data_IF_499583062170
#
_entry.id   IF_499583062170
#
_cell.length_a   1.000
_cell.length_b   1.000
_cell.length_c   1.000
_cell.angle_alpha   90.00
_cell.angle_beta   90.00
_cell.angle_gamma   90.00
#
_symmetry.space_group_name_H-M   'P 1'
#
loop_
_entity.id
_entity.type
_entity.pdbx_description
1 polymer ?
#
# COMPACT_ATOMS: atom_id res chain seq x y z
N UNK A 1 -5.42 12.38 26.76
CA UNK A 1 -4.97 11.58 25.06
C UNK A 1 -3.55 10.94 25.40
N UNK A 2 -2.99 9.79 24.85
CA UNK A 2 -1.89 9.93 24.87
C UNK A 2 -0.81 9.97 24.21
N UNK A 3 -1.50 10.34 22.66
CA UNK A 3 -0.42 10.50 21.62
C UNK A 3 -0.69 11.76 21.02
N UNK A 4 0.71 12.84 21.25
CA UNK A 4 1.02 14.08 21.28
C UNK A 4 0.98 14.72 19.32
N UNK A 5 1.13 13.69 18.78
CA UNK A 5 1.35 14.23 17.02
C UNK A 5 0.38 14.26 16.74
N UNK A 6 0.57 15.27 15.70
CA UNK A 6 -0.45 16.23 15.29
C UNK A 6 -0.22 16.30 13.83
N UNK A 7 -1.51 16.10 12.78
CA UNK A 7 -0.95 16.59 11.16
C UNK A 7 -1.62 17.08 11.00
N UNK A 8 -1.19 18.11 10.03
CA UNK A 8 -1.81 19.16 9.35
C UNK A 8 -2.61 18.71 8.17
N UNK A 9 -3.49 19.29 7.09
CA UNK A 9 -4.12 19.07 6.37
C UNK A 9 -3.97 20.23 4.74
N UNK A 10 -3.79 19.96 3.89
CA UNK A 10 -4.43 21.07 2.74
C UNK A 10 -5.34 20.43 2.15
N UNK A 11 -6.57 21.18 1.40
CA UNK A 11 -7.48 20.78 0.71
C UNK A 11 -6.55 20.10 -1.15
N UNK A 12 -7.31 19.29 -1.76
CA UNK A 12 -6.48 18.41 -2.73
C UNK A 12 -7.09 18.71 -3.79
N UNK A 13 -7.90 20.14 -3.71
CA UNK A 13 -8.46 20.17 -4.78
C UNK A 13 -9.55 19.37 -5.46
N UNK A 14 -10.03 18.02 -4.80
CA UNK A 14 -10.79 16.87 -5.54
C UNK A 14 -10.15 16.16 -6.60
N UNK A 15 -9.34 15.77 -6.64
CA UNK A 15 -8.35 15.09 -7.43
C UNK A 15 -7.98 13.83 -6.93
N UNK A 16 -7.86 12.59 -7.60
CA UNK A 16 -7.08 11.69 -7.35
C UNK A 16 -6.24 11.77 -5.60
N UNK A 17 -6.04 11.16 -4.86
CA UNK A 17 -5.27 10.75 -3.74
C UNK A 17 -4.21 10.24 -4.61
N UNK A 18 -3.06 11.50 -3.70
CA UNK A 18 -1.56 11.21 -4.80
C UNK A 18 -0.72 10.57 -3.64
N UNK A 19 0.43 9.87 -3.86
CA UNK A 19 1.33 9.49 -2.80
C UNK A 19 2.30 10.78 -2.64
N UNK A 20 3.66 10.11 -1.84
CA UNK A 20 5.16 11.03 -1.35
C UNK A 20 5.39 11.25 -2.58
N UNK A 21 5.36 10.72 -3.92
CA UNK A 21 5.89 11.48 -5.58
C UNK A 21 4.82 12.18 -5.96
N UNK A 22 4.14 12.80 -5.36
CA UNK A 22 3.39 13.56 -5.87
C UNK A 22 2.70 13.22 -7.62
N UNK A 23 2.33 12.06 -7.50
CA UNK A 23 1.74 11.32 -8.87
C UNK A 23 0.09 10.67 -7.87
N UNK A 24 -0.70 10.31 -8.73
CA UNK A 24 -1.93 9.69 -8.25
C UNK A 24 -1.16 7.94 -7.99
N UNK A 25 -1.80 7.54 -6.88
CA UNK A 25 -2.25 6.06 -6.46
C UNK A 25 -2.94 5.73 -6.81
N UNK A 26 -2.84 4.16 -7.74
CA UNK A 26 -3.68 3.42 -8.24
C UNK A 26 -4.14 1.96 -6.83
N UNK A 27 -5.45 2.17 -6.33
CA UNK A 27 -5.78 0.73 -5.75
C UNK A 27 -5.31 -0.37 -6.25
N UNK A 28 -4.68 -1.41 -5.30
CA UNK A 28 -3.98 -2.89 -5.38
C UNK A 28 -2.92 -2.75 -6.29
N UNK A 29 -2.42 -1.30 -6.95
CA UNK A 29 -1.11 -0.99 -7.47
C UNK A 29 -0.08 -0.31 -7.03
N UNK A 30 -0.68 0.58 -5.80
CA UNK A 30 0.56 0.98 -5.53
C UNK A 30 0.71 0.50 -4.11
N UNK A 31 2.20 0.83 -3.53
CA UNK A 31 2.56 0.54 -2.26
C UNK A 31 3.55 1.87 -1.70
N UNK A 32 3.49 1.59 -0.38
CA UNK A 32 4.31 2.32 0.52
C UNK A 32 5.72 1.55 0.90
N UNK A 33 6.75 2.02 0.99
CA UNK A 33 7.93 1.21 1.56
C UNK A 33 8.91 2.73 1.82
N UNK A 34 9.93 1.75 3.09
CA UNK A 34 10.97 2.88 3.21
C UNK A 34 12.03 3.22 2.11
N UNK A 35 11.60 4.81 1.84
CA UNK A 35 12.41 5.34 0.46
C UNK A 35 13.88 5.27 1.22
N UNK A 36 14.38 5.15 2.31
CA UNK A 36 15.38 5.40 2.31
C UNK A 36 16.55 4.45 2.12
N UNK A 37 15.40 3.01 1.89
CA UNK A 37 16.25 1.64 1.00
C UNK A 37 15.49 0.94 -0.38
N UNK A 38 14.63 2.04 -0.39
CA UNK A 38 13.67 1.07 -2.01
C UNK A 38 13.94 2.01 -2.84
N UNK A 39 13.98 1.77 -3.86
CA UNK A 39 13.55 3.17 -4.85
C UNK A 39 12.45 3.73 -4.99
N UNK A 40 12.44 4.99 -4.92
CA UNK A 40 11.02 5.42 -5.40
C UNK A 40 10.60 4.92 -6.91
N UNK A 41 9.13 4.81 -6.92
CA UNK A 41 8.39 4.83 -8.01
C UNK A 41 9.18 3.57 -9.09
N UNK A 42 9.69 2.67 -8.41
CA UNK A 42 10.44 1.27 -9.38
C UNK A 42 9.11 0.44 -9.04
N UNK A 43 9.21 -0.62 -10.37
CA UNK A 43 8.27 -1.60 -10.30
C UNK A 43 8.71 -2.76 -9.18
N UNK A 44 7.85 -3.27 -8.62
CA UNK A 44 7.81 -4.45 -7.83
C UNK A 44 6.97 -5.81 -8.30
N UNK A 45 6.62 -6.99 -7.66
CA UNK A 45 5.88 -7.80 -7.85
C UNK A 45 5.42 -7.99 -5.98
N UNK A 46 4.33 -7.58 -5.82
CA UNK A 46 3.87 -8.45 -4.77
C UNK A 46 3.47 -9.88 -4.86
N UNK A 47 3.60 -10.87 -3.83
CA UNK A 47 2.73 -11.96 -3.71
C UNK A 47 2.32 -12.07 -2.09
N UNK A 48 1.14 -11.89 -1.72
CA UNK A 48 0.57 -12.18 -0.53
C UNK A 48 -0.88 -12.40 -0.37
N UNK A 49 -1.06 -12.75 0.69
CA UNK A 49 -3.00 -13.28 0.86
C UNK A 49 -2.97 -12.28 1.18
N UNK A 50 -4.17 -11.85 0.11
CA UNK A 50 -4.84 -10.55 0.95
C UNK A 50 -6.76 -11.18 1.15
N UNK A 51 -7.33 -10.33 2.07
CA UNK A 51 -8.54 -10.85 2.21
C UNK A 51 -9.40 -10.22 1.05
N UNK A 52 -10.20 -11.00 0.74
CA UNK A 52 -11.28 -11.29 -0.11
C UNK A 52 -12.72 -11.49 0.37
N UNK A 53 -13.83 -11.16 0.30
CA UNK A 53 -15.06 -11.32 0.34
C UNK A 53 -16.22 -12.20 -0.29
N UNK A 54 -16.38 -13.75 0.19
CA UNK A 54 -16.82 -14.55 -0.48
C UNK A 54 -18.63 -14.12 -0.37
N UNK A 55 -19.53 -14.37 -1.68
CA UNK A 55 -20.86 -14.45 -1.70
C UNK A 55 -21.57 -14.14 -0.35
N UNK A 56 -21.21 -15.35 0.41
CA UNK A 56 -21.89 -15.17 1.65
C UNK A 56 -21.55 -14.03 2.85
N UNK A 57 -20.47 -13.00 1.94
CA UNK A 57 -20.02 -12.41 3.28
C UNK A 57 -18.88 -12.70 4.43
N UNK A 58 -18.35 -13.94 4.18
CA UNK A 58 -16.90 -14.21 5.01
C UNK A 58 -16.05 -13.77 3.54
N UNK A 59 -14.56 -13.59 5.08
CA UNK A 59 -13.43 -13.46 4.47
C UNK A 59 -12.52 -14.48 4.47
N UNK A 60 -11.87 -14.08 2.99
CA UNK A 60 -11.38 -15.63 2.80
C UNK A 60 -9.51 -14.94 2.27
N UNK A 61 -8.48 -15.73 2.88
CA UNK A 61 -6.93 -15.17 2.07
C UNK A 61 -7.09 -16.16 0.99
N UNK A 62 -6.84 -15.05 -0.57
CA UNK A 62 -6.98 -15.41 -1.26
C UNK A 62 -5.33 -15.06 -1.41
N UNK A 63 -4.39 -15.98 -1.87
CA UNK A 63 -2.56 -16.35 -2.11
C UNK A 63 -3.32 -14.95 -3.76
N UNK A 64 -2.15 -13.89 -3.73
CA UNK A 64 -2.73 -13.04 -4.65
C UNK A 64 -1.16 -12.21 -5.43
N UNK A 65 -0.84 -12.26 -6.41
CA UNK A 65 0.61 -12.04 -7.15
C UNK A 65 -0.16 -10.85 -8.06
N UNK A 66 0.97 -9.66 -7.97
CA UNK A 66 0.17 -8.55 -8.81
C UNK A 66 1.67 -7.55 -8.73
N UNK A 67 1.32 -6.84 -10.18
CA UNK A 67 2.46 -5.67 -10.34
C UNK A 67 2.17 -4.63 -9.29
N UNK A 68 3.21 -4.14 -8.88
CA UNK A 68 2.66 -2.49 -8.02
C UNK A 68 3.64 -1.55 -8.55
N UNK A 69 3.51 -0.03 -7.86
CA UNK A 69 4.11 0.65 -8.13
C UNK A 69 4.61 1.02 -6.73
N UNK A 70 6.31 1.56 -6.53
CA UNK A 70 6.09 2.11 -4.87
C UNK A 70 6.70 3.85 -4.90
N UNK A 71 5.08 3.92 -4.95
CA UNK A 71 4.49 5.45 -5.13
C UNK A 71 4.21 6.33 -3.97
N UNK A 72 4.65 5.77 -2.58
CA UNK A 72 4.35 6.15 -1.20
C UNK A 72 5.45 5.87 0.03
N UNK A 73 5.59 6.36 0.87
CA UNK A 73 5.77 6.22 2.33
C UNK A 73 4.67 6.74 3.34
N UNK A 74 5.16 5.91 3.93
CA UNK A 74 4.92 5.95 5.66
C UNK A 74 5.89 6.22 6.79
N UNK A 75 5.38 7.26 7.97
CA UNK A 75 6.22 7.26 8.94
C UNK A 75 6.33 6.05 9.68
N UNK A 76 5.39 5.14 9.67
CA UNK A 76 5.77 3.93 10.12
C UNK A 76 5.87 2.81 9.69
N UNK A 77 5.94 2.90 8.43
CA UNK A 77 7.04 2.06 7.27
C UNK A 77 8.23 2.10 6.96
N UNK A 78 8.67 1.43 7.74
CA UNK A 78 10.43 1.40 8.04
C UNK A 78 10.72 0.09 7.94
N UNK A 79 12.14 0.17 7.10
CA UNK A 79 13.18 -1.22 7.03
C UNK A 79 12.72 -2.47 5.91
N UNK A 80 13.22 -2.86 5.47
CA UNK A 80 13.64 -3.83 4.59
C UNK A 80 12.11 -4.95 4.28
N UNK A 81 11.19 -5.20 5.02
CA UNK A 81 10.01 -5.94 5.47
C UNK A 81 8.94 -5.61 5.64
N UNK A 82 8.90 -4.16 5.13
CA UNK A 82 7.82 -3.40 5.59
C UNK A 82 7.41 -2.80 4.49
N UNK A 83 5.69 -3.46 3.99
CA UNK A 83 5.10 -2.51 2.79
C UNK A 83 3.73 -2.64 3.10
N UNK A 84 2.96 -1.36 3.31
CA UNK A 84 1.87 -0.88 3.06
C UNK A 84 1.44 -1.05 1.93
N UNK A 85 -0.07 -1.56 1.32
CA UNK A 85 -0.61 -1.52 0.07
C UNK A 85 -1.90 -1.18 0.06
N UNK A 86 -1.72 0.21 -0.69
CA UNK A 86 -2.78 1.18 -1.17
C UNK A 86 -4.22 0.12 -1.54
N UNK A 87 -5.41 -0.20 -0.75
CA UNK A 87 -6.57 -0.71 -1.52
C UNK A 87 -7.88 -0.23 -1.87
N UNK A 88 -7.36 1.22 -2.18
CA UNK A 88 -8.51 1.95 -2.59
C UNK A 88 -8.73 3.06 -1.19
N UNK A 89 -10.39 3.77 -1.69
CA UNK A 89 -10.85 4.71 -1.06
C UNK A 89 -12.70 4.39 -0.87
N UNK A 90 -12.81 5.07 0.66
CA UNK A 90 -14.36 4.41 1.00
C UNK A 90 -13.98 2.86 2.10
N UNK A 91 -15.63 2.80 2.39
CA UNK A 91 -15.50 2.30 3.96
C UNK A 91 -15.32 0.84 3.57
N UNK A 92 -15.40 0.27 2.42
CA UNK A 92 -14.91 -1.25 1.78
C UNK A 92 -13.45 -1.22 1.88
N UNK A 93 -13.15 -0.23 1.30
CA UNK A 93 -11.66 -0.24 0.97
C UNK A 93 -10.74 -0.23 2.80
N UNK A 94 -11.46 0.68 3.47
CA UNK A 94 -11.47 0.42 5.06
C UNK A 94 -11.16 -0.69 6.05
N UNK A 95 -12.25 -1.29 5.40
CA UNK A 95 -12.51 -2.70 6.29
C UNK A 95 -11.65 -3.67 5.70
N UNK A 96 -11.34 -3.72 4.50
CA UNK A 96 -10.34 -4.64 3.65
C UNK A 96 -8.36 -4.47 4.09
N UNK A 97 -8.10 -2.96 4.32
CA UNK A 97 -6.93 -2.60 5.22
C UNK A 97 -6.60 -2.80 6.46
N UNK A 98 -8.07 -2.56 7.55
CA UNK A 98 -7.85 -3.52 8.68
C UNK A 98 -8.16 -4.72 8.85
N UNK A 99 -7.84 -5.61 7.79
CA UNK A 99 -7.62 -7.07 7.48
C UNK A 99 -6.10 -7.54 7.16
N UNK A 100 -5.63 -6.26 6.69
CA UNK A 100 -4.35 -6.90 6.05
C UNK A 100 -3.37 -6.93 7.29
N UNK A 101 -3.05 -7.83 7.44
CA UNK A 101 -1.63 -7.96 8.23
C UNK A 101 -1.19 -9.37 8.46
N UNK A 102 -0.62 -9.39 6.86
CA UNK A 102 0.23 -10.97 6.15
C UNK A 102 0.74 -10.77 6.03
N UNK A 103 1.63 -11.65 6.17
CA UNK A 103 3.18 -11.69 5.69
C UNK A 103 3.49 -12.63 4.00
N UNK A 104 4.29 -11.85 3.30
CA UNK A 104 4.23 -11.95 1.97
C UNK A 104 5.77 -12.25 1.42
N UNK A 105 5.62 -11.63 0.04
CA UNK A 105 6.78 -11.72 -0.79
C UNK A 105 6.95 -10.30 -1.44
N UNK A 106 7.88 -9.88 -1.52
CA UNK A 106 8.27 -8.39 -2.64
C UNK A 106 9.19 -8.38 -3.71
N UNK A 107 9.17 -8.13 -5.00
CA UNK A 107 10.54 -8.47 -5.46
C UNK A 107 10.19 -7.31 -6.28
N UNK A 108 11.17 -6.34 -6.02
CA UNK A 108 11.65 -5.37 -7.39
C UNK A 108 12.48 -5.83 -8.37
N UNK A 109 11.87 -5.43 -9.66
CA UNK A 109 12.60 -5.42 -10.94
C UNK A 109 13.40 -4.61 -11.37
N UNK A 110 14.70 -5.53 -11.68
CA UNK A 110 15.99 -4.61 -11.68
C UNK A 110 16.37 -4.72 -13.02
N UNK A 111 16.69 -3.67 -14.26
CA UNK A 111 17.29 -4.19 -15.57
C UNK A 111 18.47 -4.64 -15.28
N UNK A 112 19.04 -6.14 -16.08
CA UNK A 112 20.19 -6.62 -16.14
C UNK A 112 21.15 -5.55 -16.46
N UNK A 113 22.17 -5.30 -16.70
CA UNK A 113 23.28 -4.55 -17.04
C UNK A 113 23.67 -5.01 -18.56
#
# INVERSE_FOLDING_TARGET
>A
PQNERFIFFREGGGGPPTGSLSVPVTAEYSIATDKSLLPPGAAAVIQVPLPQPTAEGIWNNQLTTRLVLDQDTGGAILGPGRVDLFVGTGPQAGELAGRINTSGRLYYLLLRP
#
